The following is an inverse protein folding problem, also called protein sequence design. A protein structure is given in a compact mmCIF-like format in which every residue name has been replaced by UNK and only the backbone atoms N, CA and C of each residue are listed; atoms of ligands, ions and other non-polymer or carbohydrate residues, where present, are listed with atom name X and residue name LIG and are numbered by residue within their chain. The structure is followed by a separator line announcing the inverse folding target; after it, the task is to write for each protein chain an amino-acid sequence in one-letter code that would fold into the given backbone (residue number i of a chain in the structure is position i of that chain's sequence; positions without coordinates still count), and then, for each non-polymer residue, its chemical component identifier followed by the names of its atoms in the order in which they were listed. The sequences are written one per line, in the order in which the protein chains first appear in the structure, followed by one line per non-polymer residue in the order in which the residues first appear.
data_IF_209176944014
#
_entry.id   IF_209176944014
#
_cell.length_a   1.000
_cell.length_b   1.000
_cell.length_c   1.000
_cell.angle_alpha   90.00
_cell.angle_beta   90.00
_cell.angle_gamma   90.00
#
_symmetry.space_group_name_H-M   'P 1'
#
loop_
_entity.id
_entity.type
_entity.pdbx_description
1 polymer ?
#
# COMPACT_ATOMS: atom_id res chain seq x y z
N UNK A 1 2.08 27.77 -20.03
CA UNK A 1 2.05 27.90 -18.45
C UNK A 1 1.17 27.95 -18.17
N UNK A 2 0.36 26.66 -17.83
CA UNK A 2 -0.89 26.96 -16.90
C UNK A 2 -0.97 27.25 -15.42
N UNK A 3 -2.20 27.64 -14.55
CA UNK A 3 -1.99 27.89 -13.27
C UNK A 3 -1.85 26.95 -11.87
N UNK A 4 -1.79 25.84 -13.01
CA UNK A 4 -1.20 24.49 -11.75
C UNK A 4 0.20 24.82 -12.11
N UNK A 5 0.59 24.52 -12.98
CA UNK A 5 2.06 24.75 -13.09
C UNK A 5 3.00 25.87 -12.17
N UNK A 6 2.14 26.99 -12.32
CA UNK A 6 2.35 28.39 -11.09
C UNK A 6 2.48 27.95 -9.76
N UNK A 7 1.44 27.29 -9.48
CA UNK A 7 1.06 26.10 -8.02
C UNK A 7 2.02 25.43 -7.72
N UNK A 8 1.74 24.80 -8.73
CA UNK A 8 3.44 23.60 -8.20
C UNK A 8 4.57 24.32 -7.66
N UNK A 9 5.28 25.37 -8.66
CA UNK A 9 6.29 26.03 -8.46
C UNK A 9 6.21 26.53 -6.98
N UNK A 10 5.44 27.05 -6.82
CA UNK A 10 4.99 28.01 -5.29
C UNK A 10 5.26 26.92 -4.25
N UNK A 11 4.71 25.54 -4.43
CA UNK A 11 4.50 24.61 -3.48
C UNK A 11 6.12 23.57 -3.19
N UNK A 12 6.49 23.83 -4.51
CA UNK A 12 8.39 23.39 -4.57
C UNK A 12 9.16 24.43 -3.83
N UNK A 13 8.54 25.59 -3.12
CA UNK A 13 9.71 26.48 -2.48
C UNK A 13 9.15 26.84 -1.61
N UNK A 14 9.12 25.81 -0.96
CA UNK A 14 8.27 25.64 0.59
C UNK A 14 9.27 26.62 2.00
N UNK A 15 10.40 26.99 1.40
CA UNK A 15 11.00 27.96 2.12
C UNK A 15 10.62 29.33 1.97
N UNK A 16 10.03 29.89 0.80
CA UNK A 16 9.89 30.95 0.95
C UNK A 16 8.99 31.63 1.92
N UNK A 17 8.65 32.83 2.24
CA UNK A 17 8.27 34.01 3.40
C UNK A 17 6.62 33.56 3.20
N UNK A 18 6.10 33.25 2.04
CA UNK A 18 4.85 33.07 1.80
C UNK A 18 4.27 31.78 2.04
N UNK A 19 5.15 30.70 1.33
CA UNK A 19 4.51 29.90 1.74
C UNK A 19 5.01 29.05 3.68
N UNK A 20 6.19 29.37 4.24
CA UNK A 20 6.19 29.46 6.01
C UNK A 20 5.12 30.30 6.54
N UNK A 21 4.28 31.10 6.42
CA UNK A 21 3.64 31.91 6.81
C UNK A 21 1.97 31.44 6.77
N UNK A 22 1.76 30.95 5.14
CA UNK A 22 0.75 30.25 4.88
C UNK A 22 0.48 28.88 5.56
N UNK A 23 1.71 28.15 5.64
CA UNK A 23 1.74 26.48 6.25
C UNK A 23 1.75 27.01 7.88
N UNK A 24 2.00 28.15 8.54
CA UNK A 24 2.20 28.33 10.16
C UNK A 24 0.76 28.46 10.60
N UNK A 25 0.11 29.18 9.39
CA UNK A 25 -1.39 29.69 9.75
C UNK A 25 -2.22 28.63 9.91
N UNK A 26 -2.11 27.58 8.59
CA UNK A 26 -2.60 26.11 8.57
C UNK A 26 -2.45 25.64 9.43
N UNK A 27 -1.21 25.25 10.21
CA UNK A 27 -0.83 24.21 10.77
C UNK A 27 -1.31 24.75 12.24
N UNK A 28 -1.75 25.63 13.06
CA UNK A 28 -2.51 26.17 13.40
C UNK A 28 -3.52 26.21 13.74
N UNK A 29 -4.63 26.31 12.56
CA UNK A 29 -5.91 25.92 12.66
C UNK A 29 -6.17 24.81 12.68
N UNK A 30 -5.37 23.42 11.75
CA UNK A 30 -5.19 22.04 11.64
C UNK A 30 -5.20 21.93 13.57
N UNK A 31 -4.52 22.54 14.43
CA UNK A 31 -4.31 21.81 15.23
C UNK A 31 -5.37 21.87 16.19
N UNK A 32 -6.65 22.93 15.96
CA UNK A 32 -8.07 22.87 16.84
C UNK A 32 -8.77 22.31 16.27
N UNK A 33 -8.36 21.80 15.13
CA UNK A 33 -9.59 20.39 14.30
C UNK A 33 -9.16 19.22 15.14
N UNK A 34 -11.01 19.14 15.24
CA UNK A 34 -10.63 17.11 15.43
C UNK A 34 -9.34 16.13 14.14
N UNK A 35 -9.05 15.35 15.03
CA UNK A 35 -7.80 14.70 14.61
C UNK A 35 -8.16 14.14 12.98
N UNK A 36 -9.40 13.70 13.07
CA UNK A 36 -10.02 13.22 11.36
C UNK A 36 -11.30 14.17 11.15
N UNK A 37 -11.34 15.25 10.14
CA UNK A 37 -12.55 15.91 9.79
C UNK A 37 -12.29 15.81 8.73
N UNK A 38 -13.80 15.99 8.17
CA UNK A 38 -13.93 16.27 6.74
C UNK A 38 -13.53 17.82 5.87
N UNK A 39 -12.78 17.83 5.01
CA UNK A 39 -12.22 19.33 4.94
C UNK A 39 -13.50 20.47 4.40
N UNK A 40 -13.31 21.39 5.20
CA UNK A 40 -13.96 22.32 5.09
C UNK A 40 -13.98 23.42 4.48
N UNK A 41 -15.54 23.00 3.17
CA UNK A 41 -16.28 24.45 2.17
C UNK A 41 -16.79 23.95 1.62
N UNK A 42 -18.48 24.03 1.57
CA UNK A 42 -18.85 23.54 0.57
C UNK A 42 -18.35 24.47 -0.90
N UNK A 43 -17.82 23.91 -1.88
CA UNK A 43 -17.53 22.45 -2.16
C UNK A 43 -16.46 22.19 -1.36
N UNK A 44 -16.56 20.98 -1.30
CA UNK A 44 -14.88 20.10 -0.48
C UNK A 44 -14.04 20.17 -1.11
N UNK A 45 -13.40 21.46 -1.39
CA UNK A 45 -12.21 22.32 -1.68
C UNK A 45 -11.24 21.61 -1.20
N UNK A 46 -9.74 20.90 -1.81
CA UNK A 46 -8.63 20.40 -1.57
C UNK A 46 -7.99 21.98 -1.28
N UNK A 47 -6.94 21.15 -0.44
CA UNK A 47 -5.90 22.61 0.25
C UNK A 47 -4.54 22.87 -1.00
N UNK A 48 -4.82 21.80 -1.67
CA UNK A 48 -3.66 21.48 -2.70
C UNK A 48 -4.28 21.15 -3.88
N UNK A 49 -5.14 21.51 -4.85
CA UNK A 49 -6.03 21.19 -6.09
C UNK A 49 -5.08 20.90 -7.41
N UNK A 50 -3.71 21.70 -7.11
CA UNK A 50 -2.66 21.03 -8.34
C UNK A 50 -2.37 19.23 -7.94
N UNK A 51 -1.90 18.97 -6.72
CA UNK A 51 -1.55 17.91 -5.95
C UNK A 51 -2.97 16.76 -6.23
N UNK A 52 -3.81 17.48 -5.44
CA UNK A 52 -5.18 16.36 -5.69
C UNK A 52 -5.44 16.25 -7.04
N UNK A 53 -5.41 17.06 -7.94
CA UNK A 53 -5.69 16.44 -8.98
C UNK A 53 -4.77 15.54 -10.19
N UNK A 54 -3.56 15.60 -9.58
CA UNK A 54 -2.21 14.66 -10.76
C UNK A 54 -2.35 13.15 -9.64
N UNK A 55 -3.19 12.95 -8.25
CA UNK A 55 -3.20 12.21 -7.53
C UNK A 55 -4.64 11.56 -7.67
N UNK A 56 -5.39 12.00 -9.16
CA UNK A 56 -6.97 11.51 -9.42
C UNK A 56 -8.18 11.86 -8.80
N UNK A 57 -7.89 13.05 -7.91
CA UNK A 57 -8.93 13.97 -7.36
C UNK A 57 -9.77 14.85 -8.76
N UNK A 58 -10.93 14.42 -9.05
CA UNK A 58 -11.94 15.57 -9.55
C UNK A 58 -12.81 16.23 -9.33
N UNK A 59 -13.13 17.03 -9.59
CA UNK A 59 -14.00 17.73 -8.81
C UNK A 59 -15.89 17.54 -9.37
N UNK A 60 -16.24 16.18 -9.16
CA UNK A 60 -17.62 15.86 -9.66
C UNK A 60 -17.68 15.46 -7.92
N UNK A 61 -19.28 15.11 -8.02
CA UNK A 61 -19.84 14.76 -7.09
C UNK A 61 -19.27 13.30 -6.82
N UNK A 62 -19.25 12.61 -5.41
CA UNK A 62 -18.76 11.29 -4.77
C UNK A 62 -17.08 11.29 -4.67
N UNK A 63 -16.76 12.73 -4.70
CA UNK A 63 -15.11 12.75 -4.49
C UNK A 63 -15.63 13.36 -2.92
N UNK A 64 -14.66 13.19 -1.87
CA UNK A 64 -14.67 13.66 -0.48
C UNK A 64 -12.79 13.70 -0.30
N UNK A 65 -12.94 14.94 0.46
CA UNK A 65 -11.43 14.84 1.13
C UNK A 65 -11.42 15.03 2.46
N UNK A 66 -10.75 13.83 3.40
CA UNK A 66 -10.55 13.84 4.62
C UNK A 66 -9.44 14.62 4.99
N UNK A 67 -9.16 15.39 6.25
CA UNK A 67 -7.95 15.77 6.77
C UNK A 67 -8.19 14.62 7.81
N UNK A 68 -6.67 14.64 8.44
CA UNK A 68 -5.79 13.57 9.15
C UNK A 68 -4.93 14.48 9.75
N UNK A 69 -4.82 14.13 11.21
CA UNK A 69 -3.82 14.38 11.67
C UNK A 69 -2.96 13.23 12.59
N UNK A 70 -1.39 13.05 12.33
CA UNK A 70 -1.11 11.38 12.21
C UNK A 70 0.58 12.51 13.69
N UNK A 71 -0.21 11.89 15.05
CA UNK A 71 1.70 12.01 15.57
C UNK A 71 2.97 11.47 14.67
N UNK A 72 3.68 12.36 15.02
CA UNK A 72 5.29 12.29 14.51
C UNK A 72 6.07 11.16 15.11
N UNK A 73 7.28 10.49 15.03
CA UNK A 73 8.52 10.15 15.79
C UNK A 73 8.09 8.23 15.23
N UNK A 74 8.78 7.94 16.26
CA UNK A 74 8.87 5.97 15.88
C UNK A 74 7.39 5.45 16.57
N UNK A 75 7.74 4.64 16.45
CA UNK A 75 6.77 3.21 17.64
C UNK A 75 8.00 2.64 18.70
N UNK A 76 7.39 2.74 19.61
CA UNK A 76 7.34 2.60 20.92
C UNK A 76 6.60 1.02 21.40
N UNK A 77 8.02 -0.19 21.65
CA UNK A 77 7.33 -1.57 21.50
C UNK A 77 5.91 -1.38 22.91
N UNK A 78 5.31 -1.98 22.28
CA UNK A 78 4.15 -1.86 23.83
C UNK A 78 4.06 -2.77 24.56
N UNK A 79 5.34 -2.84 25.37
CA UNK A 79 5.43 -4.13 26.76
C UNK A 79 5.58 -3.25 27.93
N UNK A 80 5.00 -3.93 28.68
CA UNK A 80 4.47 -3.65 30.23
C UNK A 80 6.31 -3.72 31.14
N UNK A 81 6.20 -2.55 31.62
CA UNK A 81 7.71 -1.71 32.13
C UNK A 81 9.17 -2.16 31.50
N UNK A 82 8.72 -2.00 29.62
CA UNK A 82 9.75 -2.33 29.45
C UNK A 82 10.28 -4.13 29.02
N UNK A 83 10.01 -4.68 29.44
CA UNK A 83 9.91 -6.09 29.82
C UNK A 83 9.66 -7.19 28.47
N UNK A 84 11.00 -7.35 27.73
CA UNK A 84 10.55 -8.33 26.01
C UNK A 84 10.46 -10.02 26.51
N UNK A 85 11.46 -9.91 27.63
CA UNK A 85 11.30 -11.59 28.11
C UNK A 85 11.89 -12.41 26.63
N UNK A 86 13.11 -12.49 26.91
CA UNK A 86 14.01 -13.22 25.37
C UNK A 86 15.13 -13.20 24.98
N UNK A 87 16.05 -13.05 23.94
CA UNK A 87 17.06 -13.05 23.61
C UNK A 87 17.25 -11.50 23.85
N UNK A 88 18.53 -11.10 24.31
CA UNK A 88 19.16 -9.36 23.96
C UNK A 88 19.00 -8.78 23.25
N UNK A 89 19.25 -9.65 21.81
CA UNK A 89 18.51 -8.98 20.35
C UNK A 89 16.96 -8.27 20.13
N UNK A 90 16.24 -8.78 20.87
CA UNK A 90 15.09 -8.77 21.05
C UNK A 90 14.18 -7.17 22.23
N UNK A 91 15.46 -7.31 23.01
CA UNK A 91 15.32 -5.63 24.10
C UNK A 91 14.74 -4.91 23.81
N UNK A 92 14.87 -4.01 22.46
CA UNK A 92 15.25 -2.62 21.89
C UNK A 92 13.54 -2.74 22.13
N UNK A 93 13.17 -1.31 22.90
CA UNK A 93 11.89 -0.88 22.52
C UNK A 93 11.82 0.27 22.27
N UNK A 94 12.93 1.68 22.75
CA UNK A 94 12.73 2.57 22.29
C UNK A 94 12.96 3.21 20.86
N UNK A 95 14.24 2.60 19.96
CA UNK A 95 14.64 3.75 18.90
C UNK A 95 13.83 3.22 17.95
N UNK A 96 12.52 1.94 18.07
CA UNK A 96 11.87 1.33 16.73
C UNK A 96 11.64 2.36 15.87
N UNK A 97 11.66 2.04 14.47
CA UNK A 97 10.50 2.36 13.91
C UNK A 97 9.36 1.35 13.13
N UNK A 98 8.24 2.33 12.68
CA UNK A 98 7.48 1.63 12.17
C UNK A 98 7.42 1.31 10.36
N UNK A 99 7.35 -0.06 10.40
CA UNK A 99 7.42 -0.74 8.49
C UNK A 99 6.68 0.34 7.63
N UNK A 100 5.43 1.10 7.99
CA UNK A 100 4.57 2.01 7.38
C UNK A 100 4.88 3.55 7.61
N UNK A 101 4.39 4.21 6.47
CA UNK A 101 4.65 5.30 6.44
C UNK A 101 3.68 6.16 7.18
N UNK A 102 4.25 7.30 7.85
CA UNK A 102 2.79 8.26 8.48
C UNK A 102 1.76 8.18 7.78
N UNK A 103 2.43 8.29 6.55
CA UNK A 103 1.13 8.79 5.25
C UNK A 103 0.02 7.23 4.86
N UNK A 104 0.60 6.28 5.31
CA UNK A 104 -0.17 4.98 5.02
C UNK A 104 -0.85 4.93 5.97
N UNK A 105 0.16 5.51 7.03
CA UNK A 105 -1.26 5.59 8.87
C UNK A 105 -2.57 6.68 8.65
N UNK A 106 -2.37 7.33 7.67
CA UNK A 106 -3.38 8.46 7.59
C UNK A 106 -4.49 7.80 7.21
N UNK A 107 -3.95 7.29 5.60
CA UNK A 107 -4.47 6.85 4.99
C UNK A 107 -5.71 5.60 5.38
N UNK A 108 -5.10 4.38 6.32
CA UNK A 108 -5.67 3.47 6.69
C UNK A 108 -6.87 4.25 8.38
N UNK A 109 -6.11 4.99 8.75
CA UNK A 109 -7.31 5.66 9.88
C UNK A 109 -8.14 6.29 8.95
N UNK A 110 -8.33 7.14 8.03
CA UNK A 110 -9.26 7.35 6.91
C UNK A 110 -10.26 6.19 6.40
N UNK A 111 -10.08 5.28 5.92
CA UNK A 111 -10.64 4.31 5.19
C UNK A 111 -11.24 3.37 6.11
N UNK A 112 -10.73 3.21 7.71
CA UNK A 112 -11.60 2.64 8.72
C UNK A 112 -12.43 3.41 9.20
N UNK A 113 -12.51 4.88 9.21
CA UNK A 113 -13.57 5.85 10.02
C UNK A 113 -14.55 5.74 8.87
N UNK A 114 -14.27 6.11 7.56
CA UNK A 114 -15.12 6.03 6.43
C UNK A 114 -15.53 4.56 5.44
N UNK A 115 -15.78 3.37 6.21
CA UNK A 115 -15.75 2.42 5.96
C UNK A 115 -16.30 1.87 4.60
N UNK A 116 -17.40 2.93 4.39
CA UNK A 116 -18.39 3.22 2.96
C UNK A 116 -17.15 3.71 2.03
N UNK A 117 -16.59 4.39 1.93
CA UNK A 117 -15.67 4.75 1.11
C UNK A 117 -14.62 3.96 0.60
N UNK A 118 -14.08 4.38 -0.49
CA UNK A 118 -12.99 4.03 -1.01
C UNK A 118 -11.28 4.88 -1.34
N UNK A 119 -10.62 4.37 -0.37
CA UNK A 119 -9.13 5.38 -0.87
C UNK A 119 -8.66 5.20 -1.85
N UNK A 120 -8.65 6.30 -2.50
CA UNK A 120 -7.77 7.04 -3.79
C UNK A 120 -5.95 6.68 -3.58
N UNK A 121 -5.87 7.68 -2.71
CA UNK A 121 -4.89 8.45 -2.47
C UNK A 121 -4.29 9.65 -1.50
N UNK A 122 -3.76 10.32 -0.98
CA UNK A 122 -3.52 10.98 -0.11
C UNK A 122 -2.37 12.22 -0.58
N UNK A 123 -2.02 13.27 0.23
CA UNK A 123 -1.28 14.23 0.27
C UNK A 123 -0.51 14.80 1.71
N UNK A 124 0.71 15.31 1.18
CA UNK A 124 0.73 15.72 2.33
C UNK A 124 0.63 17.42 2.79
N UNK A 125 -0.23 18.04 3.53
CA UNK A 125 -0.45 19.50 3.33
C UNK A 125 0.15 20.29 4.53
N UNK A 126 0.48 19.60 5.65
CA UNK A 126 1.49 20.68 6.52
C UNK A 126 2.06 19.41 7.76
N UNK A 127 3.26 20.37 8.43
CA UNK A 127 3.51 19.22 9.54
C UNK A 127 4.13 20.67 10.43
N UNK A 128 4.12 19.69 11.62
CA UNK A 128 3.95 20.45 13.08
C UNK A 128 5.62 19.42 13.47
N UNK A 129 6.19 19.99 14.97
CA UNK A 129 7.02 19.13 16.14
C UNK A 129 6.55 17.83 15.99
N UNK A 130 4.84 17.91 16.60
CA UNK A 130 4.54 16.63 16.78
C UNK A 130 3.47 16.00 16.05
N UNK A 131 2.67 16.67 15.12
CA UNK A 131 2.31 15.93 14.04
C UNK A 131 2.50 16.33 12.29
N UNK A 132 1.98 15.47 11.39
CA UNK A 132 1.54 15.51 10.10
C UNK A 132 0.74 15.78 9.55
N UNK A 133 0.10 16.55 9.20
CA UNK A 133 -1.32 16.51 8.42
C UNK A 133 -1.44 16.15 6.99
N UNK A 134 -2.08 15.27 6.88
CA UNK A 134 -2.41 14.68 5.28
C UNK A 134 -3.92 14.89 5.19
N UNK A 135 -4.42 15.07 3.91
CA UNK A 135 -5.60 14.59 3.05
C UNK A 135 -5.56 13.56 2.42
N UNK A 136 -7.04 13.07 2.69
CA UNK A 136 -7.04 11.71 1.94
C UNK A 136 -8.21 11.85 0.79
N UNK A 137 -7.92 11.11 -0.21
CA UNK A 137 -9.13 11.56 -1.23
C UNK A 137 -9.59 10.24 -1.51
N UNK A 138 -11.08 10.38 -0.85
CA UNK A 138 -12.20 9.24 -1.04
C UNK A 138 -12.84 9.32 -1.97
N UNK A 139 -13.25 8.10 -2.18
CA UNK A 139 -14.29 8.07 -3.21
C UNK A 139 -15.68 7.17 -3.02
N UNK A 140 -16.52 7.68 -2.81
CA UNK A 140 -17.75 7.18 -2.81
C UNK A 140 -18.42 5.87 -4.08
N UNK A 141 -18.29 4.36 -4.21
CA UNK A 141 -18.22 3.84 -4.57
C UNK A 141 -19.63 3.12 -5.15
N UNK A 142 -20.67 4.29 -4.87
CA UNK A 142 -22.16 3.74 -5.05
C UNK A 142 -22.92 5.14 -5.91
N UNK A 143 -21.76 6.27 -5.43
CA UNK A 143 -22.72 7.32 -6.41
C UNK A 143 -22.71 7.47 -7.95
N UNK A 144 -23.74 7.27 -8.84
CA UNK A 144 -24.04 7.52 -10.21
C UNK A 144 -22.66 8.07 -10.63
N UNK A 145 -22.65 8.93 -10.50
CA UNK A 145 -21.27 10.05 -10.89
C UNK A 145 -19.95 9.34 -11.13
N UNK A 146 -19.19 8.41 -9.79
CA UNK A 146 -18.18 7.46 -10.11
C UNK A 146 -18.81 6.27 -10.83
N UNK A 147 -19.89 5.43 -10.84
CA UNK A 147 -19.88 4.09 -11.34
C UNK A 147 -20.43 4.54 -13.10
N UNK A 148 -21.51 5.53 -13.53
CA UNK A 148 -20.67 5.80 -15.19
C UNK A 148 -20.04 6.39 -15.66
N UNK A 149 -19.04 6.30 -14.65
CA UNK A 149 -17.56 7.20 -15.47
C UNK A 149 -16.84 5.90 -15.75
N UNK A 150 -16.03 5.77 -16.98
CA UNK A 150 -15.03 4.41 -17.19
C UNK A 150 -14.01 4.86 -16.79
N UNK A 151 -13.48 5.98 -16.32
CA UNK A 151 -11.96 6.15 -15.76
C UNK A 151 -12.09 6.16 -14.62
N UNK A 152 -13.14 5.87 -13.54
CA UNK A 152 -13.09 5.78 -11.92
C UNK A 152 -14.03 4.14 -11.60
N UNK A 153 -14.83 3.75 -12.93
CA UNK A 153 -15.59 2.40 -12.70
C UNK A 153 -14.67 1.85 -11.93
N UNK A 154 -13.36 1.60 -12.49
CA UNK A 154 -12.63 0.35 -11.67
C UNK A 154 -13.02 0.24 -10.29
N UNK A 155 -12.69 1.68 -9.16
CA UNK A 155 -12.34 1.66 -7.88
C UNK A 155 -13.46 0.89 -7.31
N UNK A 156 -15.09 1.02 -8.24
CA UNK A 156 -16.04 0.10 -7.49
C UNK A 156 -15.98 -0.78 -7.21
N UNK A 157 -15.34 -1.65 -7.71
CA UNK A 157 -14.85 -3.12 -7.93
C UNK A 157 -15.00 -4.10 -6.50
N UNK A 158 -15.42 -4.95 -5.86
CA UNK A 158 -15.24 -5.51 -4.83
C UNK A 158 -13.61 -6.09 -4.74
N UNK A 159 -12.90 -6.20 -5.38
CA UNK A 159 -11.30 -6.47 -5.31
C UNK A 159 -10.71 -4.98 -4.83
N UNK A 160 -11.14 -3.87 -5.10
CA UNK A 160 -10.90 -2.81 -4.65
C UNK A 160 -11.17 -2.47 -2.94
N UNK A 161 -12.08 -3.12 -2.75
CA UNK A 161 -12.11 -3.34 -0.96
C UNK A 161 -11.06 -2.98 0.14
N UNK A 162 -11.06 -1.85 0.72
CA UNK A 162 -9.76 -1.49 1.66
C UNK A 162 -8.00 -1.54 1.06
N UNK A 163 -8.08 -1.05 0.07
CA UNK A 163 -6.94 -0.79 -0.55
C UNK A 163 -5.43 -0.16 0.39
N UNK A 164 -6.10 0.74 0.86
CA UNK A 164 -5.35 1.24 2.60
C UNK A 164 -4.99 -0.47 3.19
N UNK A 165 -5.52 -0.81 3.67
CA UNK A 165 -5.15 -2.21 4.69
C UNK A 165 -4.02 -2.78 4.29
N UNK A 166 -4.82 -3.14 2.88
CA UNK A 166 -3.48 -4.00 1.79
C UNK A 166 -2.27 -3.48 1.41
N UNK A 167 -2.09 -1.93 1.62
CA UNK A 167 -1.08 -1.40 1.09
C UNK A 167 -0.98 -1.44 -0.52
N UNK A 168 -2.13 -1.42 -1.47
CA UNK A 168 -2.11 -1.02 -3.01
C UNK A 168 -2.46 0.19 -2.97
N UNK A 169 -2.21 1.29 -1.88
CA UNK A 169 -2.43 2.91 -2.30
C UNK A 169 -0.80 2.88 -2.46
N UNK A 170 -0.79 4.35 -3.49
CA UNK A 170 0.56 4.85 -3.41
C UNK A 170 1.64 4.47 -2.30
N UNK A 171 0.92 4.78 -1.27
CA UNK A 171 1.80 4.86 0.14
C UNK A 171 2.24 3.92 0.81
N UNK A 172 1.35 2.40 0.36
CA UNK A 172 1.09 1.50 0.77
C UNK A 172 2.01 0.89 0.76
N UNK A 173 2.53 0.97 -1.11
CA UNK A 173 3.34 0.48 -2.31
C UNK A 173 4.60 0.83 -1.72
N UNK A 174 4.61 1.90 -1.73
CA UNK A 174 6.16 2.49 -0.96
C UNK A 174 6.96 1.33 0.25
N UNK A 175 6.22 1.51 1.03
CA UNK A 175 6.20 0.52 2.15
C UNK A 175 6.41 -1.11 1.69
N UNK A 176 6.19 -1.50 0.84
CA UNK A 176 6.36 -3.09 0.34
C UNK A 176 7.55 -3.01 -0.37
N UNK A 177 8.38 -2.04 -0.62
CA UNK A 177 9.97 -1.99 -1.25
C UNK A 177 9.81 -2.38 -2.74
N UNK A 178 8.64 -2.82 -3.42
CA UNK A 178 8.30 -3.34 -4.69
C UNK A 178 8.94 -2.29 -5.65
N UNK A 179 10.00 -3.36 -6.67
CA UNK A 179 10.47 -2.41 -7.83
C UNK A 179 11.18 -3.27 -8.85
N UNK A 180 11.35 -3.13 -9.51
CA UNK A 180 12.75 -3.59 -11.03
C UNK A 180 14.28 -3.74 -10.60
N UNK A 181 14.91 -4.40 -11.22
CA UNK A 181 15.72 -4.76 -11.11
C UNK A 181 16.43 -5.18 -9.50
N UNK A 182 18.10 -4.72 -9.84
CA UNK A 182 18.99 -5.94 -9.09
C UNK A 182 18.26 -5.58 -7.17
N UNK A 183 17.82 -3.99 -6.95
CA UNK A 183 17.85 -3.49 -5.91
C UNK A 183 16.60 -4.00 -4.98
N UNK A 184 15.75 -4.99 -5.71
CA UNK A 184 14.51 -5.40 -5.60
C UNK A 184 14.51 -6.75 -5.55
N UNK A 185 15.18 -7.43 -5.57
CA UNK A 185 15.60 -9.11 -5.40
C UNK A 185 14.51 -9.49 -4.33
N UNK A 186 14.21 -9.13 -3.88
CA UNK A 186 13.79 -9.40 -2.12
C UNK A 186 11.95 -9.69 -2.61
N UNK A 187 11.73 -9.42 -3.67
CA UNK A 187 10.14 -8.83 -4.01
C UNK A 187 10.11 -9.67 -4.96
N UNK A 188 10.48 -10.65 -5.90
CA UNK A 188 10.97 -11.28 -6.74
C UNK A 188 9.35 -12.38 -6.70
N UNK A 189 8.74 -11.95 -7.49
CA UNK A 189 7.06 -12.98 -7.47
C UNK A 189 5.94 -12.11 -6.59
N UNK A 190 6.33 -11.06 -6.62
CA UNK A 190 4.85 -10.13 -6.14
C UNK A 190 5.53 -9.13 -4.41
N UNK A 191 5.75 -9.79 -3.78
CA UNK A 191 5.81 -10.00 -1.78
C UNK A 191 7.11 -10.25 -1.57
N UNK A 192 7.47 -9.86 -0.37
CA UNK A 192 8.81 -10.33 0.48
C UNK A 192 8.20 -12.23 0.55
N UNK A 193 7.17 -11.95 0.92
CA UNK A 193 6.60 -13.34 1.80
C UNK A 193 6.17 -14.94 0.42
N UNK A 194 6.02 -13.99 -0.78
CA UNK A 194 6.11 -14.98 -1.17
C UNK A 194 7.47 -15.55 -2.74
N UNK A 195 8.14 -13.86 -2.63
CA UNK A 195 9.84 -14.66 -2.44
C UNK A 195 10.25 -15.71 -1.67
N UNK A 196 10.39 -15.40 -0.52
CA UNK A 196 10.73 -16.37 0.74
C UNK A 196 10.48 -17.53 0.52
N UNK A 197 8.58 -17.98 0.48
CA UNK A 197 8.29 -19.33 0.39
C UNK A 197 8.50 -20.02 -1.33
N UNK A 198 8.74 -18.94 -2.01
CA UNK A 198 9.15 -20.00 -3.25
C UNK A 198 10.66 -20.43 -3.44
N UNK A 199 11.46 -19.92 -2.74
CA UNK A 199 12.83 -20.13 -2.27
C UNK A 199 12.76 -21.40 -1.02
N UNK A 200 12.01 -21.08 -0.25
CA UNK A 200 12.29 -22.58 0.76
C UNK A 200 11.39 -23.71 0.56
N UNK A 201 10.62 -23.46 -0.36
CA UNK A 201 9.19 -25.09 -0.86
C UNK A 201 10.48 -25.70 -1.77
N UNK A 202 11.10 -26.51 -1.26
CA UNK A 202 11.68 -27.95 -2.22
C UNK A 202 10.95 -28.39 -3.11
N UNK A 203 11.05 -28.28 -4.60
CA UNK A 203 10.52 -28.83 -5.36
C UNK A 203 10.88 -30.52 -5.10
N UNK A 204 9.66 -31.41 -5.30
CA UNK A 204 10.20 -32.56 -5.03
C UNK A 204 9.61 -32.82 -6.45
N UNK A 205 10.85 -33.45 -7.18
CA UNK A 205 10.68 -33.97 -8.74
C UNK A 205 10.85 -35.40 -8.27
N UNK A 206 9.75 -36.41 -9.44
CA UNK A 206 10.41 -37.59 -8.70
C UNK A 206 11.46 -38.59 -8.46
N UNK A 207 12.20 -37.69 -8.93
CA UNK A 207 13.89 -38.10 -9.03
C UNK A 207 14.51 -37.63 -7.52
N UNK A 208 13.98 -36.43 -7.19
CA UNK A 208 14.21 -36.43 -5.27
C UNK A 208 13.32 -36.78 -4.34
N UNK A 209 12.61 -37.61 -4.89
CA UNK A 209 11.47 -38.32 -4.06
C UNK A 209 12.22 -39.35 -4.01
N UNK A 210 13.07 -39.93 -4.52
CA UNK A 210 13.47 -41.67 -4.57
C UNK A 210 14.78 -41.47 -4.47
N UNK A 211 15.59 -40.43 -4.42
CA UNK A 211 17.09 -40.21 -3.75
C UNK A 211 17.19 -40.43 -2.22
N UNK A 212 16.09 -39.40 -1.57
CA UNK A 212 15.49 -38.90 -0.26
C UNK A 212 14.93 -40.27 0.36
N UNK A 213 15.08 -41.53 -0.50
CA UNK A 213 14.20 -43.01 -0.10
C UNK A 213 15.46 -43.49 0.13
N UNK A 214 16.45 -43.25 -0.22
CA UNK A 214 17.98 -44.00 -0.11
C UNK A 214 18.32 -45.21 -1.57
N UNK A 215 17.23 -45.08 -2.29
CA UNK A 215 16.81 -46.11 -3.48
C UNK A 215 17.76 -44.90 -4.48
N UNK A 216 19.00 -46.16 -4.76
CA UNK A 216 20.03 -45.81 -6.16
C UNK A 216 19.56 -45.96 -7.29
N UNK A 217 18.41 -45.44 -7.87
CA UNK A 217 18.06 -45.45 -9.36
C UNK A 217 18.98 -45.13 -10.13
N UNK A 218 19.44 -46.05 -10.35
CA UNK A 218 20.38 -45.90 -11.70
C UNK A 218 20.05 -45.14 -13.15
N UNK A 219 20.39 -43.85 -13.95
CA UNK A 219 19.72 -43.97 -14.66
C UNK A 219 18.96 -44.48 -15.92
N UNK A 220 19.47 -45.27 -16.01
CA UNK A 220 18.97 -46.98 -17.08
C UNK A 220 17.89 -47.94 -16.85
N UNK A 221 17.33 -47.40 -15.73
CA UNK A 221 15.66 -47.78 -14.67
C UNK A 221 14.84 -46.59 -15.15
N UNK A 222 15.09 -45.86 -15.36
CA UNK A 222 13.83 -44.34 -15.57
C UNK A 222 13.29 -44.71 -17.29
N UNK A 223 14.65 -44.85 -18.11
CA UNK A 223 13.61 -45.16 -19.45
C UNK A 223 12.71 -46.29 -19.76
N UNK A 224 12.77 -47.34 -18.95
CA UNK A 224 11.84 -48.11 -18.74
C UNK A 224 10.19 -48.11 -18.39
N UNK A 225 10.19 -46.78 -17.30
CA UNK A 225 9.07 -46.93 -16.82
C UNK A 225 8.33 -45.92 -17.49
N UNK A 226 9.07 -44.85 -18.56
CA UNK A 226 8.88 -43.96 -19.30
C UNK A 226 8.14 -44.54 -20.68
N UNK A 227 8.46 -45.30 -21.09
CA UNK A 227 7.76 -46.66 -22.19
C UNK A 227 7.14 -46.59 -21.82
N UNK A 228 6.35 -47.47 -20.90
CA UNK A 228 4.93 -47.88 -20.40
C UNK A 228 3.64 -46.45 -20.61
N UNK A 229 3.71 -45.53 -20.35
CA UNK A 229 3.20 -44.34 -20.24
C UNK A 229 2.85 -44.16 -21.33
N UNK A 230 3.35 -43.84 -22.53
CA UNK A 230 3.12 -43.56 -23.72
C UNK A 230 1.95 -44.37 -24.33
N UNK A 231 2.58 -45.76 -24.13
CA UNK A 231 1.12 -46.79 -24.66
C UNK A 231 -0.12 -46.70 -24.27
N UNK A 232 0.13 -46.33 -22.99
CA UNK A 232 -1.63 -46.31 -22.18
C UNK A 232 -2.48 -45.06 -22.28
N UNK A 233 -1.71 -43.67 -22.95
CA UNK A 233 -2.32 -42.61 -23.38
C UNK A 233 -3.32 -42.93 -24.92
N UNK A 234 -2.60 -43.89 -25.68
CA UNK A 234 -2.87 -43.95 -27.09
C UNK A 234 -4.65 -44.34 -27.04
N UNK A 235 -4.84 -45.25 -26.10
CA UNK A 235 -6.00 -46.43 -25.97
C UNK A 235 -7.29 -45.57 -25.39
N UNK A 236 -6.80 -44.43 -25.03
CA UNK A 236 -8.24 -43.78 -24.02
C UNK A 236 -8.79 -42.78 -25.31
N UNK A 237 -8.15 -42.76 -26.14
CA UNK A 237 -8.88 -42.14 -27.62
C UNK A 237 -9.63 -42.38 -28.66
N UNK A 238 -10.18 -43.33 -27.94
CA UNK A 238 -10.85 -44.19 -28.91
C UNK A 238 -12.25 -44.12 -28.00
N UNK A 239 -13.82 -44.24 -28.24
CA UNK A 239 -15.02 -43.76 -27.12
C UNK A 239 -15.00 -42.75 -26.60
N UNK A 240 -15.64 -41.59 -26.45
CA UNK A 240 -16.58 -40.98 -26.52
C UNK A 240 -16.25 -39.53 -26.87
#
# INVERSE_FOLDING_TARGET
MGAYNYIQELWRKKQSDVMRFLLRVRCWQYRQLSVLHRAPLPPTRPTRPDKARRLGYKAKQGYVIYRIRVRRGGRKRPVPKGATYGKPVHHRVNQLKFAGSLQSVAEERAGSHCGALRVLNCYWVGEDSTYKFFEVILIDPFHKAIRRNPGTQWITKPVHKHREMRGLTSAGRKSRGLGKGHKSHHTIGGSRSAAWRRRNTMARSMENYLTLKGQKVGARELDGVFGNLQSLNQQSTIVS
#
